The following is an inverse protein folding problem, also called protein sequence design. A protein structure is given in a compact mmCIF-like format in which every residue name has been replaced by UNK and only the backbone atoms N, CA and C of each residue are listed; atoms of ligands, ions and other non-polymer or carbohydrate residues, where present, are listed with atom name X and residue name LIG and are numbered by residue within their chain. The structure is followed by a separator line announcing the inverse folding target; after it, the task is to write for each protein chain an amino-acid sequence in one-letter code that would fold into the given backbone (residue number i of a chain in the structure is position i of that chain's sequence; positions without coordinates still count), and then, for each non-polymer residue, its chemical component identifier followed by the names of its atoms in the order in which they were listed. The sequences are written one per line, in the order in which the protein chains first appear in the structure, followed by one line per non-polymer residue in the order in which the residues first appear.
data_IF_641182316638
#
_entry.id   IF_641182316638
#
_cell.length_a   1.000
_cell.length_b   1.000
_cell.length_c   1.000
_cell.angle_alpha   90.00
_cell.angle_beta   90.00
_cell.angle_gamma   90.00
#
_symmetry.space_group_name_H-M   'P 1'
#
loop_
_entity.id
_entity.type
_entity.pdbx_description
1 polymer ?
#
# COMPACT_ATOMS: atom_id res chain seq x y z
N UNK A 1 -10.61 11.21 30.45
CA UNK A 1 -10.86 11.13 29.10
C UNK A 1 -11.09 9.91 28.68
N UNK A 2 -11.89 9.58 27.94
CA UNK A 2 -12.85 8.19 27.36
C UNK A 2 -11.72 7.58 26.66
N UNK A 3 -11.35 6.69 27.50
CA UNK A 3 -9.91 5.89 27.21
C UNK A 3 -10.07 5.70 25.64
N UNK A 4 -8.95 6.02 24.76
CA UNK A 4 -8.54 5.26 23.51
C UNK A 4 -8.79 6.54 22.72
N UNK A 5 -9.36 7.48 22.64
CA UNK A 5 -9.39 8.66 21.58
C UNK A 5 -8.49 9.39 21.87
N UNK A 6 -7.63 9.87 20.42
CA UNK A 6 -6.87 10.84 20.34
C UNK A 6 -7.26 12.27 20.83
N UNK A 7 -6.12 13.19 21.04
CA UNK A 7 -6.61 14.34 22.03
C UNK A 7 -6.40 15.41 20.34
N UNK A 8 -6.59 14.39 18.93
CA UNK A 8 -6.70 15.51 17.53
C UNK A 8 -8.02 15.35 16.77
N UNK A 9 -8.64 14.62 17.73
CA UNK A 9 -9.85 14.47 17.44
C UNK A 9 -11.21 15.25 17.50
N UNK A 10 -10.54 16.27 18.77
CA UNK A 10 -11.41 17.11 19.34
C UNK A 10 -10.93 18.37 19.32
N UNK A 11 -10.15 18.78 18.21
CA UNK A 11 -8.80 19.80 17.68
C UNK A 11 -10.00 20.26 16.58
N UNK A 12 -10.92 20.36 15.89
CA UNK A 12 -11.65 20.80 15.03
C UNK A 12 -12.89 19.55 14.03
N UNK A 13 -13.73 20.02 13.66
CA UNK A 13 -15.08 19.32 13.11
C UNK A 13 -14.17 18.27 11.38
N UNK A 14 -12.40 18.51 10.90
CA UNK A 14 -12.61 17.31 10.45
C UNK A 14 -11.30 16.74 11.48
N UNK A 15 -11.22 16.22 12.49
CA UNK A 15 -10.63 16.01 13.08
C UNK A 15 -11.81 14.70 13.61
N UNK A 16 -12.94 15.09 14.11
CA UNK A 16 -13.53 13.80 14.13
C UNK A 16 -14.02 13.04 12.86
N UNK A 17 -14.17 13.59 11.54
CA UNK A 17 -14.51 13.23 10.35
C UNK A 17 -13.47 12.18 9.95
N UNK A 18 -12.15 12.25 10.22
CA UNK A 18 -11.02 11.49 10.02
C UNK A 18 -10.64 10.44 10.62
N UNK A 19 -11.33 10.41 12.24
CA UNK A 19 -11.42 9.54 13.38
C UNK A 19 -12.77 8.62 12.69
N UNK A 20 -13.58 8.95 12.71
CA UNK A 20 -14.43 8.27 11.92
C UNK A 20 -14.38 7.30 11.11
N UNK A 21 -13.33 7.67 9.68
CA UNK A 21 -13.11 7.07 8.84
C UNK A 21 -11.57 5.77 9.48
N UNK A 22 -11.17 6.57 10.42
CA UNK A 22 -10.11 5.70 10.66
C UNK A 22 -10.69 4.15 11.15
N UNK A 23 -12.06 4.41 12.05
CA UNK A 23 -12.85 3.19 12.96
C UNK A 23 -12.96 2.54 11.44
N UNK A 24 -13.97 3.24 10.98
CA UNK A 24 -14.80 2.62 9.62
C UNK A 24 -13.75 2.02 8.58
N UNK A 25 -12.50 1.90 8.88
CA UNK A 25 -11.81 1.26 7.95
C UNK A 25 -10.27 0.87 8.09
N UNK A 26 -10.44 0.86 9.69
CA UNK A 26 -9.26 0.18 10.55
C UNK A 26 -7.86 1.15 9.71
N UNK A 27 -7.68 1.73 9.15
CA UNK A 27 -6.52 2.78 8.51
C UNK A 27 -6.27 1.48 7.51
N UNK A 28 -7.20 0.67 6.71
CA UNK A 28 -7.04 0.34 5.58
C UNK A 28 -5.98 -0.96 5.65
N UNK A 29 -5.15 -1.16 7.09
CA UNK A 29 -4.23 -2.15 7.51
C UNK A 29 -4.46 -3.61 6.85
N UNK A 30 -5.27 -4.11 6.04
CA UNK A 30 -5.30 -5.47 5.72
C UNK A 30 -4.80 -5.14 4.42
N UNK A 31 -4.71 -4.14 3.62
CA UNK A 31 -3.95 -3.56 2.21
C UNK A 31 -3.16 -3.56 2.22
N UNK A 32 -2.14 -3.33 3.69
CA UNK A 32 -0.32 -3.39 3.81
C UNK A 32 -0.44 -4.38 4.11
N UNK A 33 -0.83 -5.32 4.53
CA UNK A 33 -0.61 -7.10 5.07
C UNK A 33 -0.31 -7.61 4.42
N UNK A 34 -1.79 -7.65 3.48
CA UNK A 34 -1.95 -8.16 2.09
C UNK A 34 -0.38 -8.02 0.99
N UNK A 35 -0.75 -6.55 0.95
CA UNK A 35 1.09 -6.63 0.04
C UNK A 35 1.84 -7.74 0.66
N UNK A 36 2.49 -7.91 1.56
CA UNK A 36 3.57 -8.35 2.54
C UNK A 36 3.74 -9.87 1.31
N UNK A 37 2.74 -10.57 1.25
CA UNK A 37 3.00 -12.26 0.69
C UNK A 37 3.25 -11.94 -1.06
N UNK A 38 2.63 -11.10 -1.54
CA UNK A 38 2.60 -10.37 -2.88
C UNK A 38 4.36 -10.26 -3.53
N UNK A 39 4.40 -9.41 -2.12
CA UNK A 39 6.10 -8.59 -3.00
C UNK A 39 6.67 -9.76 -2.57
N UNK A 40 6.69 -11.12 -1.30
CA UNK A 40 7.54 -11.86 -1.21
C UNK A 40 7.58 -12.53 -2.42
N UNK A 41 6.30 -13.32 -2.98
CA UNK A 41 6.12 -13.54 -3.84
C UNK A 41 7.07 -13.83 -5.32
N UNK A 42 6.23 -12.12 -5.58
CA UNK A 42 7.26 -11.60 -6.90
C UNK A 42 9.26 -11.75 -6.48
N UNK A 43 9.29 -11.36 -5.23
CA UNK A 43 10.84 -11.45 -4.99
C UNK A 43 11.57 -12.96 -5.43
N UNK A 44 10.46 -13.83 -4.51
CA UNK A 44 10.77 -15.51 -4.61
C UNK A 44 11.00 -16.06 -6.19
N UNK A 45 9.88 -15.38 -6.88
CA UNK A 45 9.85 -16.04 -8.43
C UNK A 45 11.43 -15.28 -9.18
N UNK A 46 11.16 -13.81 -8.98
CA UNK A 46 12.33 -13.67 -10.01
C UNK A 46 13.86 -14.12 -9.38
N UNK A 47 13.69 -14.85 -8.11
CA UNK A 47 15.26 -15.31 -7.83
C UNK A 47 15.28 -16.70 -7.94
N UNK A 48 14.33 -17.52 -8.86
CA UNK A 48 14.19 -19.01 -8.53
C UNK A 48 13.26 -19.41 -9.87
N UNK A 49 12.58 -18.80 -10.53
CA UNK A 49 11.99 -19.35 -11.13
C UNK A 49 12.38 -19.19 -12.68
N UNK A 50 13.96 -18.78 -12.94
CA UNK A 50 14.19 -18.73 -14.52
C UNK A 50 13.05 -18.33 -15.76
N UNK A 51 12.56 -17.36 -15.06
CA UNK A 51 11.53 -16.90 -16.35
C UNK A 51 11.85 -15.80 -17.42
N UNK A 52 11.59 -15.81 -18.10
CA UNK A 52 12.44 -14.42 -18.98
C UNK A 52 11.57 -13.26 -18.48
N UNK A 53 11.98 -11.95 -19.08
CA UNK A 53 11.82 -10.60 -18.93
C UNK A 53 10.47 -10.50 -18.78
N UNK A 54 10.02 -10.42 -20.20
CA UNK A 54 8.23 -10.66 -20.25
C UNK A 54 7.46 -11.42 -19.44
N UNK A 55 8.12 -12.87 -19.05
CA UNK A 55 6.85 -13.59 -18.18
C UNK A 55 6.75 -12.92 -17.06
N UNK A 56 7.57 -12.94 -16.51
CA UNK A 56 8.40 -12.19 -14.82
C UNK A 56 7.95 -10.73 -14.96
N UNK A 57 7.42 -9.89 -15.53
CA UNK A 57 6.85 -8.49 -15.89
C UNK A 57 5.40 -8.55 -15.54
N UNK A 58 4.84 -9.47 -16.76
CA UNK A 58 3.71 -10.44 -16.35
C UNK A 58 3.20 -10.77 -15.38
N UNK A 59 3.88 -11.39 -14.40
CA UNK A 59 3.78 -12.11 -13.24
C UNK A 59 3.42 -10.96 -12.12
N UNK A 60 4.64 -10.33 -12.26
CA UNK A 60 4.72 -8.95 -11.43
C UNK A 60 3.38 -8.03 -11.48
N UNK A 61 2.61 -7.96 -12.96
CA UNK A 61 1.54 -7.09 -12.95
C UNK A 61 0.08 -7.44 -12.62
N UNK A 62 0.51 -8.91 -13.01
CA UNK A 62 -0.87 -10.20 -12.23
C UNK A 62 -0.85 -9.83 -10.39
N UNK A 63 0.16 -10.29 -10.17
CA UNK A 63 0.71 -10.20 -8.99
C UNK A 63 -0.03 -8.45 -7.95
N UNK A 64 0.65 -7.86 -8.51
CA UNK A 64 0.72 -6.71 -7.65
C UNK A 64 -1.25 -6.05 -8.37
N UNK A 65 -1.67 -6.56 -9.12
CA UNK A 65 -3.48 -6.10 -9.52
C UNK A 65 -3.67 -7.17 -8.19
N UNK A 66 -3.80 -8.24 -8.06
CA UNK A 66 -4.51 -9.31 -6.88
C UNK A 66 -4.27 -9.22 -6.00
N UNK A 67 -3.45 -7.43 -5.35
CA UNK A 67 -3.24 -7.31 -4.04
C UNK A 67 -4.07 -6.88 -3.11
N UNK A 68 -5.31 -5.73 -4.26
CA UNK A 68 -6.36 -4.64 -4.39
C UNK A 68 -7.27 -6.04 -3.53
N UNK A 69 -7.88 -7.23 -4.51
CA UNK A 69 -8.81 -8.02 -3.57
C UNK A 69 -8.50 -8.62 -2.57
N UNK A 70 -7.05 -8.75 -2.19
CA UNK A 70 -6.70 -9.72 -1.14
C UNK A 70 -6.77 -8.51 0.20
N UNK A 71 -6.31 -7.55 -0.33
CA UNK A 71 -6.01 -6.69 0.78
C UNK A 71 -7.73 -6.03 1.38
N UNK A 72 -8.34 -6.06 0.25
CA UNK A 72 -10.20 -5.70 0.74
C UNK A 72 -10.50 -6.69 1.80
N UNK A 73 -10.54 -8.35 0.88
CA UNK A 73 -10.84 -9.19 1.83
C UNK A 73 -10.23 -9.49 3.04
N UNK A 74 -9.07 -9.09 3.32
CA UNK A 74 -8.10 -9.15 4.75
C UNK A 74 -8.89 -7.97 5.45
N UNK A 75 -8.93 -6.69 4.98
CA UNK A 75 -9.36 -5.66 5.58
C UNK A 75 -10.84 -5.96 6.30
N UNK A 76 -11.97 -6.30 5.26
CA UNK A 76 -13.25 -6.78 5.55
C UNK A 76 -13.23 -8.00 6.88
N UNK A 77 -12.27 -8.75 7.22
CA UNK A 77 -12.03 -10.15 7.72
C UNK A 77 -11.32 -9.40 9.52
N UNK A 78 -10.51 -8.49 9.05
CA UNK A 78 -10.57 -7.73 10.39
C UNK A 78 -10.68 -6.44 10.77
N UNK A 79 -12.37 -6.25 10.39
CA UNK A 79 -13.43 -6.03 10.63
C UNK A 79 -13.27 -4.19 10.35
N UNK A 80 -12.95 -4.08 9.03
CA UNK A 80 -12.33 -2.52 8.24
C UNK A 80 -13.21 -2.69 6.92
N UNK A 81 -14.51 -1.28 6.59
CA UNK A 81 -14.78 -0.91 5.27
C UNK A 81 -14.04 -0.31 4.96
N UNK A 82 -13.56 -0.56 3.73
CA UNK A 82 -12.42 0.20 2.63
C UNK A 82 -13.41 1.14 1.69
N UNK A 83 -14.78 0.49 1.27
CA UNK A 83 -15.72 1.42 0.87
C UNK A 83 -16.08 2.87 1.80
N UNK A 84 -15.62 3.03 3.12
CA UNK A 84 -15.63 3.78 3.86
C UNK A 84 -17.27 4.31 4.08
N UNK A 85 -18.22 3.53 3.51
CA UNK A 85 -19.44 3.79 4.07
C UNK A 85 -19.66 4.38 5.15
N UNK A 86 -20.64 5.39 5.11
CA UNK A 86 -20.80 6.35 6.60
C UNK A 86 -19.76 6.85 6.92
N UNK A 87 -19.14 7.46 6.10
CA UNK A 87 -18.04 8.42 6.43
C UNK A 87 -18.49 9.52 5.04
N UNK A 88 -18.41 10.89 6.21
CA UNK A 88 -18.48 12.01 4.97
C UNK A 88 -16.69 12.27 4.08
N UNK A 89 -15.45 11.58 4.65
CA UNK A 89 -14.51 11.26 3.54
C UNK A 89 -14.65 10.71 2.48
N UNK A 90 -15.53 9.55 2.44
CA UNK A 90 -16.01 8.65 1.48
C UNK A 90 -15.21 9.33 -0.06
N UNK A 91 -15.65 10.09 -0.61
CA UNK A 91 -15.72 10.78 -1.57
C UNK A 91 -13.92 11.15 -1.85
N UNK A 92 -13.55 11.40 -1.12
CA UNK A 92 -11.76 11.38 -1.27
C UNK A 92 -10.99 9.79 -1.23
N UNK A 93 -11.51 9.55 -0.48
CA UNK A 93 -11.10 7.59 -0.62
C UNK A 93 -11.22 7.16 -2.06
N UNK A 94 -12.59 7.70 -2.44
CA UNK A 94 -12.95 7.03 -4.06
C UNK A 94 -12.07 7.15 -4.78
N UNK A 95 -11.82 9.19 -4.63
CA UNK A 95 -10.90 9.80 -5.76
C UNK A 95 -9.34 9.24 -5.48
N UNK A 96 -8.43 8.98 -4.62
CA UNK A 96 -7.92 8.09 -4.08
C UNK A 96 -7.44 7.03 -4.86
N UNK A 97 -8.18 5.91 -4.93
CA UNK A 97 -8.47 5.03 -5.13
C UNK A 97 -9.03 5.01 -6.58
N UNK A 98 -9.25 6.02 -7.39
CA UNK A 98 -9.46 6.16 -9.10
C UNK A 98 -7.92 6.60 -9.58
N UNK A 99 -7.18 7.60 -8.62
CA UNK A 99 -6.34 7.87 -8.88
C UNK A 99 -4.97 6.70 -9.24
N UNK A 100 -4.53 5.51 -7.85
CA UNK A 100 -4.30 4.13 -8.26
C UNK A 100 -4.68 3.79 -9.61
N UNK A 101 -6.05 3.63 -9.91
CA UNK A 101 -6.18 2.81 -11.46
C UNK A 101 -5.57 3.30 -12.28
N UNK A 102 -5.79 4.89 -12.33
CA UNK A 102 -5.19 5.50 -13.69
C UNK A 102 -3.28 5.40 -13.55
N UNK A 103 -3.00 5.07 -12.28
CA UNK A 103 -1.25 4.40 -12.07
C UNK A 103 -1.18 3.58 -12.87
N UNK A 104 -2.15 2.05 -13.03
CA UNK A 104 -1.72 1.34 -13.95
C UNK A 104 -1.88 1.08 -15.25
N UNK A 105 -2.28 2.45 -15.66
CA UNK A 105 -1.93 2.73 -17.40
C UNK A 105 -0.59 2.58 -17.78
N UNK A 106 0.19 3.42 -16.47
CA UNK A 106 1.58 3.78 -16.74
C UNK A 106 2.30 2.19 -16.57
N UNK A 107 2.03 1.27 -15.50
CA UNK A 107 2.46 -0.19 -15.95
C UNK A 107 1.64 -0.88 -16.96
N UNK A 108 1.11 -0.76 -17.57
CA UNK A 108 0.98 -1.62 -18.61
C UNK A 108 1.64 -0.64 -19.82
N UNK A 109 1.68 0.12 -20.24
CA UNK A 109 2.79 0.99 -21.10
C UNK A 109 4.15 0.75 -20.68
N UNK A 110 4.36 -0.01 -19.67
CA UNK A 110 5.85 -0.12 -19.24
C UNK A 110 6.14 -1.65 -19.59
N UNK A 111 4.73 -2.50 -19.49
CA UNK A 111 4.68 -3.95 -19.44
C UNK A 111 5.52 -4.23 -21.06
N UNK A 112 4.60 -2.98 -21.84
CA UNK A 112 5.07 -2.98 -23.70
C UNK A 112 5.94 -2.76 -24.43
N UNK A 113 6.86 -1.39 -23.72
CA UNK A 113 7.64 -0.86 -23.95
C UNK A 113 8.60 -1.32 -23.09
N UNK A 114 9.14 -1.21 -21.67
CA UNK A 114 10.43 -1.54 -21.03
C UNK A 114 9.84 -2.33 -19.79
N UNK A 115 9.67 -3.76 -19.92
CA UNK A 115 9.70 -4.50 -18.86
C UNK A 115 10.79 -5.01 -17.46
N UNK A 116 11.74 -4.00 -17.81
CA UNK A 116 12.91 -3.93 -16.97
C UNK A 116 12.04 -2.83 -15.42
N UNK A 117 11.19 -1.68 -16.13
CA UNK A 117 11.21 -1.02 -14.96
C UNK A 117 9.76 -1.24 -14.74
N UNK A 118 9.11 -2.85 -14.56
CA UNK A 118 8.14 -2.69 -14.22
C UNK A 118 8.10 -2.99 -12.52
N UNK A 119 8.60 -3.38 -12.13
CA UNK A 119 9.39 -3.56 -10.83
C UNK A 119 8.62 -2.28 -9.73
N UNK A 120 9.99 -1.67 -10.43
CA UNK A 120 10.16 -0.13 -10.18
C UNK A 120 8.62 0.74 -10.08
N UNK A 121 8.46 0.74 -11.22
CA UNK A 121 6.69 1.18 -11.10
C UNK A 121 5.25 1.08 -10.94
N UNK A 122 5.74 -0.81 -10.12
CA UNK A 122 4.91 -0.93 -9.50
C UNK A 122 5.35 -0.55 -7.35
N UNK A 123 6.57 -0.52 -7.60
CA UNK A 123 6.76 0.14 -6.47
C UNK A 123 6.21 1.58 -6.21
N UNK A 124 6.58 2.37 -7.30
CA UNK A 124 6.96 3.83 -6.81
C UNK A 124 5.02 4.21 -6.73
N UNK A 125 4.46 3.31 -7.52
CA UNK A 125 2.81 3.36 -7.73
C UNK A 125 2.21 3.01 -6.96
N UNK A 126 2.31 1.80 -5.79
CA UNK A 126 2.02 1.48 -4.89
C UNK A 126 2.24 2.09 -3.45
N UNK A 127 3.32 2.58 -3.68
CA UNK A 127 4.06 2.87 -2.48
C UNK A 127 3.19 4.45 -2.41
N UNK A 128 3.88 5.66 -3.37
CA UNK A 128 2.85 6.81 -3.74
C UNK A 128 1.78 6.87 -3.30
N UNK A 129 0.59 5.60 -3.80
CA UNK A 129 -0.38 5.32 -3.26
C UNK A 129 -1.29 5.89 -1.59
N UNK A 130 -0.18 5.39 -0.87
CA UNK A 130 -0.33 5.71 0.38
C UNK A 130 0.19 6.60 1.11
N UNK A 131 0.77 7.67 0.43
CA UNK A 131 1.02 9.48 0.94
C UNK A 131 -0.28 9.70 1.17
N UNK A 132 -1.39 10.37 0.40
CA UNK A 132 -2.62 10.73 0.65
C UNK A 132 -3.45 9.83 2.41
N UNK A 133 -3.36 8.78 2.45
CA UNK A 133 -3.77 7.58 3.72
C UNK A 133 -2.85 7.95 4.52
N UNK A 134 -1.49 8.79 4.27
CA UNK A 134 -0.83 9.02 5.39
C UNK A 134 -1.37 10.23 6.60
N UNK A 135 -1.89 11.28 5.02
CA UNK A 135 -2.59 12.33 6.30
C UNK A 135 -4.21 11.87 6.56
N UNK A 136 -4.66 11.32 5.69
CA UNK A 136 -6.36 11.19 6.24
C UNK A 136 -6.07 9.96 7.07
N UNK A 137 -5.01 9.34 7.39
CA UNK A 137 -5.21 8.67 8.89
C UNK A 137 -4.67 9.09 9.91
N UNK A 138 -3.89 10.16 9.88
CA UNK A 138 -3.05 10.23 10.31
C UNK A 138 -1.68 9.39 10.63
N UNK A 139 -1.22 8.86 9.74
CA UNK A 139 -0.35 7.55 9.71
C UNK A 139 0.73 7.70 9.42
N UNK A 140 1.97 7.84 9.98
CA UNK A 140 3.17 8.51 9.82
C UNK A 140 3.81 7.05 8.67
N UNK A 141 3.52 6.07 9.51
CA UNK A 141 3.81 4.90 8.62
C UNK A 141 3.68 4.53 6.83
N UNK A 142 2.65 5.33 6.43
CA UNK A 142 2.09 5.64 5.52
C UNK A 142 2.67 6.48 4.54
N UNK A 143 3.72 7.83 5.12
CA UNK A 143 4.48 8.42 4.89
C UNK A 143 6.04 7.82 4.41
N UNK A 144 6.30 7.32 4.65
CA UNK A 144 7.29 6.17 5.64
C UNK A 144 7.38 5.22 4.08
N UNK A 145 6.14 4.68 3.77
CA UNK A 145 5.72 4.06 2.93
C UNK A 145 6.05 4.20 1.60
N UNK A 146 5.20 5.45 1.59
CA UNK A 146 5.24 6.25 -0.15
C UNK A 146 6.19 5.98 -0.58
N UNK A 147 7.15 7.15 0.41
CA UNK A 147 8.04 7.86 -0.24
C UNK A 147 9.82 7.06 -0.07
N UNK A 148 9.47 5.66 0.72
CA UNK A 148 10.93 5.08 0.98
C UNK A 148 10.33 3.96 -0.04
N UNK A 149 9.08 3.63 -0.48
CA UNK A 149 8.65 2.88 -2.10
C UNK A 149 9.70 3.38 -3.07
N UNK A 150 9.19 4.51 -3.73
CA UNK A 150 9.93 5.34 -4.75
C UNK A 150 11.00 5.62 -4.45
N UNK A 151 11.10 5.97 -3.42
CA UNK A 151 13.00 6.27 -3.50
C UNK A 151 13.94 5.16 -3.51
N UNK A 152 13.32 4.15 -2.35
CA UNK A 152 14.48 2.80 -2.37
C UNK A 152 13.89 1.83 -4.13
N UNK A 153 13.10 2.05 -4.27
CA UNK A 153 12.90 1.34 -5.61
C UNK A 153 13.57 2.20 -6.91
N UNK A 154 13.47 3.55 -7.40
CA UNK A 154 14.09 4.31 -7.88
C UNK A 154 16.12 4.25 -7.48
N UNK A 155 16.41 3.77 -6.48
CA UNK A 155 17.77 3.57 -6.05
C UNK A 155 18.36 2.51 -6.65
N UNK A 156 17.76 1.57 -6.19
CA UNK A 156 18.11 0.35 -6.47
C UNK A 156 17.97 -0.15 -7.88
N UNK A 157 16.95 0.59 -8.63
CA UNK A 157 16.46 0.94 -10.14
C UNK A 157 18.25 1.27 -11.03
N UNK A 158 18.10 1.89 -10.14
CA UNK A 158 19.49 3.17 -10.99
C UNK A 158 21.14 2.65 -10.80
N UNK A 159 21.59 1.81 -9.13
CA UNK A 159 22.46 1.40 -8.74
C UNK A 159 22.85 0.18 -9.07
N UNK A 160 22.15 -0.83 -9.09
CA UNK A 160 21.75 -2.05 -9.61
C UNK A 160 20.82 -2.89 -10.45
N UNK A 161 20.63 -2.30 -11.59
CA UNK A 161 19.55 -2.82 -12.50
C UNK A 161 19.47 -4.54 -12.82
N UNK A 162 20.57 -4.95 -12.51
CA UNK A 162 20.16 -6.14 -12.84
C UNK A 162 19.58 -7.29 -12.08
N UNK A 163 20.27 -6.56 -10.54
CA UNK A 163 19.38 -6.90 -9.60
C UNK A 163 18.26 -6.51 -9.00
N UNK A 164 17.72 -5.59 -9.98
CA UNK A 164 16.58 -4.86 -9.14
C UNK A 164 15.10 -5.92 -9.66
N UNK A 165 15.02 -6.55 -10.15
CA UNK A 165 13.87 -7.41 -10.04
C UNK A 165 13.71 -8.47 -8.67
N UNK A 166 14.69 -8.75 -8.05
CA UNK A 166 14.77 -9.23 -6.72
C UNK A 166 14.75 -8.34 -5.91
N UNK A 167 15.62 -7.20 -5.98
CA UNK A 167 15.97 -6.16 -4.53
C UNK A 167 14.91 -5.43 -4.20
N UNK A 168 14.20 -4.65 -5.76
CA UNK A 168 12.61 -4.01 -5.28
C UNK A 168 11.31 -4.83 -4.81
N UNK A 169 11.38 -6.32 -5.09
CA UNK A 169 9.88 -6.92 -4.35
C UNK A 169 10.52 -7.36 -3.29
N UNK A 170 11.68 -7.70 -2.66
CA UNK A 170 12.63 -8.01 -1.32
C UNK A 170 12.26 -6.55 -0.52
N UNK A 171 13.08 -5.22 -0.56
CA UNK A 171 12.77 -4.32 0.06
C UNK A 171 10.96 -3.63 0.19
N UNK A 172 10.26 -3.84 -1.03
CA UNK A 172 9.11 -3.80 -0.67
C UNK A 172 7.92 -4.38 0.08
N UNK A 173 8.25 -5.74 0.71
CA UNK A 173 7.94 -6.79 1.25
C UNK A 173 7.85 -6.33 2.61
N UNK A 174 9.80 -6.39 2.91
CA UNK A 174 9.95 -5.25 4.56
C UNK A 174 9.12 -3.86 4.57
N UNK A 175 9.22 -3.38 3.48
CA UNK A 175 8.45 -1.53 3.99
C UNK A 175 7.38 -2.31 4.52
N UNK A 176 6.34 -2.65 3.09
CA UNK A 176 4.87 -3.14 3.56
C UNK A 176 4.77 -3.57 5.08
N UNK A 177 5.36 -4.97 5.71
CA UNK A 177 5.84 -5.64 6.72
C UNK A 177 5.73 -4.34 7.75
N UNK A 178 6.75 -3.70 7.53
CA UNK A 178 6.99 -2.95 8.89
C UNK A 178 5.75 -1.63 8.92
N UNK A 179 5.43 -1.13 8.05
CA UNK A 179 4.39 -0.27 7.68
C UNK A 179 2.83 -1.08 8.41
N UNK A 180 2.57 -2.06 7.59
CA UNK A 180 1.46 -3.09 8.25
C UNK A 180 1.91 -2.99 9.65
N UNK A 181 2.66 -3.69 10.23
CA UNK A 181 3.00 -3.97 11.91
C UNK A 181 2.62 -2.69 12.39
N UNK A 182 3.25 -1.58 12.40
CA UNK A 182 3.03 0.07 12.83
C UNK A 182 1.40 0.43 12.80
N UNK A 183 0.87 0.04 11.88
CA UNK A 183 -0.53 0.37 11.79
C UNK A 183 -1.20 -0.35 12.29
N UNK A 184 -1.32 -2.05 12.24
CA UNK A 184 -2.04 -2.60 13.02
C UNK A 184 -1.66 -2.27 14.55
N UNK A 185 -0.36 -2.18 14.96
CA UNK A 185 0.15 -1.74 16.73
C UNK A 185 -0.70 -0.68 17.24
N UNK A 186 -0.74 0.43 16.27
CA UNK A 186 -1.22 1.70 16.46
C UNK A 186 -3.07 1.71 16.81
N UNK A 187 -3.56 0.42 15.45
CA UNK A 187 -5.27 0.41 15.09
C UNK A 187 -5.25 -0.14 17.17
N UNK A 188 -4.83 -0.73 17.53
CA UNK A 188 -5.02 -1.65 18.75
C UNK A 188 -4.49 -0.87 20.43
N UNK A 189 -3.94 -0.01 20.21
CA UNK A 189 -3.59 1.34 21.27
C UNK A 189 -4.44 2.28 21.44
N UNK A 190 -5.19 2.69 20.05
CA UNK A 190 -6.12 3.77 19.72
C UNK A 190 -7.64 3.22 19.99
N UNK A 191 -7.73 1.87 20.21
CA UNK A 191 -9.03 1.22 20.23
C UNK A 191 -10.14 1.33 18.92
N UNK A 192 -9.31 1.42 17.68
CA UNK A 192 -9.71 1.45 16.59
C UNK A 192 -9.83 0.18 16.28
N UNK A 193 -9.47 -0.97 17.01
CA UNK A 193 -9.78 -2.72 16.87
C UNK A 193 -10.62 -2.89 17.86
N UNK A 194 -11.90 -3.50 17.33
CA UNK A 194 -13.00 -4.29 18.39
C UNK A 194 -13.13 -5.67 18.14
#
# INVERSE_FOLDING_TARGET
MPDGVPAWVHAAPLGAARWKLVRITRRGVGMTLAAVPFWAAMAGVAAFAGLDPATLALFFVIAGALVYPAGYLLNRALGGDLAARGSKLRGIVGAITVGQLLGWLLVIALLAMEVRLVAFALAAILGAHFLPYGWLYRAPAYYALGVAGGGVGAALQALAPAAANVAIPTAMALLYAVAGASVWRRNRREGASC
#
